data_IF_412036315794
#
_entry.id   IF_412036315794
#
_cell.length_a   1.000
_cell.length_b   1.000
_cell.length_c   1.000
_cell.angle_alpha   90.00
_cell.angle_beta   90.00
_cell.angle_gamma   90.00
#
_symmetry.space_group_name_H-M   'P 1'
#
loop_
_entity.id
_entity.type
_entity.pdbx_description
1 polymer ?
#
# COMPACT_ATOMS: atom_id res chain seq x y z
N UNK A 1 2.61 6.74 -7.45
CA UNK A 1 4.24 6.36 -8.77
C UNK A 1 3.02 5.90 -10.34
N UNK A 2 3.36 5.92 -11.40
CA UNK A 2 2.73 5.32 -12.09
C UNK A 2 2.80 4.34 -13.06
N UNK A 3 3.34 3.56 -11.87
CA UNK A 3 2.78 1.72 -12.44
C UNK A 3 1.39 1.56 -11.44
N UNK A 4 1.46 2.61 -10.68
CA UNK A 4 0.14 2.37 -9.39
C UNK A 4 -1.34 2.51 -10.13
N UNK A 5 -1.29 3.85 -11.00
CA UNK A 5 -1.88 4.57 -11.90
C UNK A 5 -2.83 3.41 -12.24
N UNK A 6 -2.13 2.18 -13.13
CA UNK A 6 -2.63 1.37 -14.30
C UNK A 6 -3.47 0.52 -13.66
N UNK A 7 -2.35 -0.33 -12.48
CA UNK A 7 -3.10 -1.49 -11.84
C UNK A 7 -4.14 -1.03 -11.07
N UNK A 8 -3.93 0.10 -10.07
CA UNK A 8 -5.32 0.12 -9.52
C UNK A 8 -6.34 0.32 -10.00
N UNK A 9 -6.24 1.26 -10.79
CA UNK A 9 -7.64 1.83 -11.78
C UNK A 9 -8.38 0.14 -12.41
N UNK A 10 -7.42 -0.71 -13.24
CA UNK A 10 -8.13 -1.55 -13.60
C UNK A 10 -8.50 -3.19 -12.95
N UNK A 11 -7.99 -2.83 -11.48
CA UNK A 11 -8.81 -3.56 -10.58
C UNK A 11 -10.03 -3.08 -10.37
N UNK A 12 -10.18 -1.45 -9.73
CA UNK A 12 -11.34 -0.94 -9.24
C UNK A 12 -12.54 -1.28 -10.85
N UNK A 13 -12.04 -0.98 -12.13
CA UNK A 13 -12.66 -1.23 -13.01
C UNK A 13 -13.70 -3.01 -13.21
N UNK A 14 -12.75 -3.82 -13.01
CA UNK A 14 -13.23 -5.14 -13.11
C UNK A 14 -13.90 -5.47 -12.09
N UNK A 15 -14.04 -4.89 -10.39
CA UNK A 15 -14.69 -5.09 -9.82
C UNK A 15 -16.32 -4.82 -10.06
N UNK A 16 -16.19 -3.36 -10.69
CA UNK A 16 -17.35 -3.14 -10.86
C UNK A 16 -18.74 -3.57 -11.23
N UNK A 17 -18.67 -4.76 -12.41
CA UNK A 17 -19.38 -5.83 -12.52
C UNK A 17 -19.90 -6.58 -11.75
N UNK A 18 -18.85 -7.53 -11.05
CA UNK A 18 -19.56 -8.28 -9.50
C UNK A 18 -19.79 -7.54 -9.10
N UNK A 19 -19.33 -6.32 -8.56
CA UNK A 19 -20.43 -5.43 -7.15
C UNK A 19 -21.57 -5.32 -7.58
N UNK A 20 -21.90 -5.02 -9.02
CA UNK A 20 -23.06 -4.54 -9.50
C UNK A 20 -24.03 -5.90 -9.24
N UNK A 21 -23.59 -7.16 -9.46
CA UNK A 21 -24.18 -8.56 -9.58
C UNK A 21 -24.80 -8.94 -8.25
N UNK A 22 -23.80 -8.19 -7.73
CA UNK A 22 -23.47 -9.55 -6.17
C UNK A 22 -23.51 -9.77 -5.82
N UNK A 23 -22.02 -10.67 -7.29
CA UNK A 23 -21.54 -11.75 -7.19
C UNK A 23 -19.88 -11.79 -5.90
N UNK A 24 -20.35 -12.18 -4.65
CA UNK A 24 -19.61 -12.30 -3.77
C UNK A 24 -17.93 -13.37 -3.98
N UNK A 25 -18.78 -14.38 -4.51
CA UNK A 25 -17.86 -15.44 -5.16
C UNK A 25 -17.06 -15.13 -6.27
N UNK A 26 -16.89 -13.76 -7.00
CA UNK A 26 -16.11 -13.22 -8.30
C UNK A 26 -15.54 -12.49 -7.29
N UNK A 27 -16.05 -11.51 -6.58
CA UNK A 27 -15.17 -10.61 -5.63
C UNK A 27 -14.01 -11.01 -4.77
N UNK A 28 -14.34 -12.18 -4.89
CA UNK A 28 -13.73 -12.55 -3.55
C UNK A 28 -12.62 -13.10 -4.11
N UNK A 29 -12.90 -13.98 -5.20
CA UNK A 29 -11.52 -14.55 -5.94
C UNK A 29 -10.81 -13.51 -7.12
N UNK A 30 -11.20 -12.32 -7.17
CA UNK A 30 -10.49 -11.43 -7.77
C UNK A 30 -9.57 -10.72 -6.71
N UNK A 31 -10.15 -10.35 -5.84
CA UNK A 31 -9.68 -9.90 -4.83
C UNK A 31 -8.49 -10.99 -4.64
N UNK A 32 -8.62 -11.87 -3.95
CA UNK A 32 -7.40 -12.86 -3.62
C UNK A 32 -6.16 -12.66 -4.83
N UNK A 33 -6.76 -12.54 -6.25
CA UNK A 33 -5.50 -12.37 -7.15
C UNK A 33 -4.84 -10.96 -7.15
N UNK A 34 -5.40 -10.53 -6.53
CA UNK A 34 -5.27 -8.58 -6.49
C UNK A 34 -4.01 -8.74 -5.40
N UNK A 35 -4.23 -9.49 -3.89
CA UNK A 35 -4.06 -9.77 -2.78
C UNK A 35 -2.06 -10.56 -3.50
N UNK A 36 -2.60 -11.53 -4.00
CA UNK A 36 -1.24 -12.08 -4.59
C UNK A 36 -0.29 -11.16 -5.62
N UNK A 37 -0.57 -10.58 -6.57
CA UNK A 37 -0.08 -9.08 -7.40
C UNK A 37 0.62 -8.53 -6.10
N UNK A 38 -0.15 -8.06 -5.41
CA UNK A 38 0.33 -6.51 -4.82
C UNK A 38 1.59 -6.85 -3.86
N UNK A 39 1.11 -8.48 -3.41
CA UNK A 39 2.46 -8.89 -2.59
C UNK A 39 3.47 -9.28 -3.42
N UNK A 40 3.81 -9.94 -4.45
CA UNK A 40 4.58 -10.18 -5.50
C UNK A 40 5.69 -9.08 -5.63
N UNK A 41 4.59 -7.47 -5.79
CA UNK A 41 5.17 -6.59 -5.97
C UNK A 41 5.91 -5.85 -4.72
N UNK A 42 5.10 -5.70 -3.53
CA UNK A 42 5.94 -5.76 -2.88
C UNK A 42 6.98 -6.10 -2.18
N UNK A 43 7.19 -7.98 -2.28
CA UNK A 43 8.11 -8.93 -2.50
C UNK A 43 9.58 -8.52 -3.20
N UNK A 44 9.17 -8.07 -4.39
CA UNK A 44 10.11 -7.68 -5.51
C UNK A 44 10.82 -6.21 -4.86
N UNK A 45 10.30 -5.10 -4.57
CA UNK A 45 10.09 -3.76 -3.96
C UNK A 45 11.39 -4.15 -2.71
N UNK A 46 11.33 -4.90 -2.03
CA UNK A 46 11.92 -5.31 -1.33
C UNK A 46 13.34 -5.46 -1.25
N UNK A 47 13.15 -6.84 -2.04
CA UNK A 47 14.38 -7.75 -2.57
C UNK A 47 15.05 -6.46 -2.86
N UNK A 48 14.85 -5.80 -4.08
CA UNK A 48 15.22 -5.39 -5.13
C UNK A 48 16.14 -3.80 -4.10
N UNK A 49 15.07 -3.28 -3.04
CA UNK A 49 15.60 -2.59 -2.35
C UNK A 49 16.73 -2.76 -1.53
N UNK A 50 16.34 -3.75 -1.15
CA UNK A 50 17.74 -4.83 -0.10
C UNK A 50 18.92 -4.51 -1.16
N UNK A 51 18.93 -5.22 -1.97
CA UNK A 51 20.31 -5.78 -3.08
C UNK A 51 20.56 -4.31 -3.37
N UNK A 52 20.13 -3.21 -3.32
CA UNK A 52 20.41 -1.76 -3.86
C UNK A 52 21.34 -0.94 -2.62
N UNK A 53 21.16 -1.46 -1.29
CA UNK A 53 21.79 -0.82 0.18
C UNK A 53 22.91 -0.70 -0.53
N UNK A 54 24.22 -1.84 -0.82
CA UNK A 54 25.48 -1.70 -1.16
C UNK A 54 25.88 -0.97 -2.30
N UNK A 55 25.38 -0.66 -3.14
CA UNK A 55 25.23 0.70 -4.20
C UNK A 55 24.92 1.97 -4.07
N UNK A 56 24.23 2.39 -2.70
CA UNK A 56 24.04 3.53 -1.98
C UNK A 56 25.16 4.90 -2.05
N UNK A 57 26.37 3.67 -1.38
CA UNK A 57 27.44 4.34 -1.27
C UNK A 57 27.69 5.03 -2.41
N UNK A 58 28.25 4.49 -3.94
CA UNK A 58 27.67 4.35 -5.15
C UNK A 58 27.40 5.97 -5.68
N UNK A 59 25.90 5.83 -5.19
CA UNK A 59 24.69 6.66 -5.92
C UNK A 59 24.79 7.87 -5.64
N UNK A 60 24.98 8.24 -3.94
CA UNK A 60 25.31 9.26 -3.11
C UNK A 60 26.17 10.16 -3.26
N UNK A 61 27.56 9.48 -3.67
CA UNK A 61 28.40 10.26 -3.64
C UNK A 61 29.26 10.84 -2.50
N UNK A 62 29.78 12.00 -2.73
CA UNK A 62 30.05 12.75 -1.06
C UNK A 62 28.96 12.87 -0.44
N UNK A 63 28.84 11.94 0.40
CA UNK A 63 27.24 12.26 1.32
C UNK A 63 27.10 13.42 2.27
N UNK A 64 26.07 14.45 1.98
CA UNK A 64 25.77 15.50 2.95
C UNK A 64 26.50 15.00 4.36
N UNK A 65 26.87 15.93 5.20
CA UNK A 65 27.23 15.63 6.56
C UNK A 65 26.06 15.41 7.14
N UNK A 66 25.23 14.68 7.14
CA UNK A 66 23.79 14.39 8.13
C UNK A 66 24.30 13.59 8.93
N UNK A 67 24.16 13.82 10.23
CA UNK A 67 24.88 13.55 11.70
C UNK A 67 23.80 11.63 11.49
N UNK A 68 22.68 11.61 11.40
CA UNK A 68 21.64 10.23 10.92
C UNK A 68 22.54 9.35 9.66
N UNK A 69 22.32 8.01 10.24
CA UNK A 69 22.49 7.06 9.46
C UNK A 69 22.00 7.08 8.35
N UNK A 70 22.53 7.07 7.38
CA UNK A 70 21.81 7.12 5.87
C UNK A 70 21.33 6.07 5.46
N UNK A 71 21.79 4.99 6.03
CA UNK A 71 21.26 3.31 5.64
C UNK A 71 20.11 2.92 6.33
N UNK A 72 20.18 3.65 7.64
CA UNK A 72 18.58 3.11 8.36
C UNK A 72 17.55 4.28 8.28
N UNK A 73 17.85 5.33 7.70
CA UNK A 73 16.81 6.50 6.55
C UNK A 73 16.14 5.55 5.62
N UNK A 74 17.38 4.92 4.67
CA UNK A 74 17.06 4.27 3.20
C UNK A 74 15.86 2.94 3.68
N UNK A 75 16.35 2.59 4.80
CA UNK A 75 15.54 1.23 5.38
C UNK A 75 14.48 1.35 5.83
N UNK A 76 14.36 2.71 6.63
CA UNK A 76 12.60 3.05 7.23
C UNK A 76 11.93 3.49 6.06
N UNK A 77 12.59 3.82 4.65
CA UNK A 77 11.80 4.58 3.73
C UNK A 77 11.09 2.80 2.72
N UNK A 78 12.33 2.09 2.70
CA UNK A 78 11.98 0.78 2.44
C UNK A 78 11.25 -0.29 2.34
N UNK A 79 11.19 -0.06 3.55
CA UNK A 79 10.34 -0.62 4.72
C UNK A 79 8.78 -0.14 4.48
N UNK A 80 8.85 1.00 4.52
CA UNK A 80 7.59 1.89 4.73
C UNK A 80 6.89 1.52 3.19
N UNK A 81 7.60 1.51 2.21
CA UNK A 81 6.93 1.34 1.01
C UNK A 81 6.89 -0.19 0.42
N UNK A 82 7.38 -1.17 0.89
CA UNK A 82 7.17 -2.12 0.48
C UNK A 82 6.09 -2.68 1.45
N UNK A 83 6.28 -2.41 2.71
CA UNK A 83 4.89 -3.27 3.45
C UNK A 83 3.41 -2.15 3.05
N UNK A 84 3.49 -1.07 2.57
CA UNK A 84 1.95 -0.70 2.03
C UNK A 84 1.42 -0.82 0.76
N UNK A 85 2.07 -1.94 0.02
CA UNK A 85 1.88 -2.93 -0.88
C UNK A 85 1.38 -4.04 -0.44
N UNK A 86 1.82 -4.63 1.04
CA UNK A 86 0.43 -5.16 1.49
C UNK A 86 -1.04 -5.08 1.78
N UNK A 87 -1.02 -4.07 1.95
CA UNK A 87 -2.48 -3.45 1.61
C UNK A 87 -3.28 -2.40 1.12
N UNK A 88 -2.53 -2.11 0.24
CA UNK A 88 -3.00 -1.58 -0.91
C UNK A 88 -4.49 -1.60 -1.36
N UNK A 89 -5.06 -3.10 -1.56
CA UNK A 89 -5.27 -3.42 -2.49
C UNK A 89 -6.79 -3.71 -1.51
N UNK A 90 -7.15 -3.69 -0.44
CA UNK A 90 -8.04 -3.02 0.62
C UNK A 90 -9.03 -1.83 0.39
N UNK A 91 -7.82 -0.36 -0.45
CA UNK A 91 -8.16 0.32 -0.65
C UNK A 91 -8.88 0.37 -1.64
N UNK A 92 -8.69 -0.05 -3.01
CA UNK A 92 -9.41 -0.38 -4.30
C UNK A 92 -10.27 -1.34 -4.06
N UNK A 93 -10.75 -1.88 -2.86
CA UNK A 93 -11.99 -2.63 -2.58
C UNK A 93 -13.12 -1.57 -2.48
N UNK A 94 -12.58 -0.96 -1.36
CA UNK A 94 -13.36 0.21 -0.91
C UNK A 94 -14.03 1.37 -2.01
N UNK A 95 -12.93 1.71 -2.57
CA UNK A 95 -13.15 2.62 -3.94
C UNK A 95 -13.93 1.94 -4.69
N UNK A 96 -14.00 0.64 -5.22
CA UNK A 96 -14.86 -0.14 -6.18
C UNK A 96 -16.26 0.00 -6.05
N UNK A 97 -16.31 -0.13 -4.19
CA UNK A 97 -17.60 0.07 -3.79
C UNK A 97 -18.17 1.68 -3.97
N UNK A 98 -17.57 2.72 -3.81
CA UNK A 98 -18.30 4.05 -4.02
C UNK A 98 -17.79 4.52 -2.92
N UNK A 99 -17.11 4.38 -2.06
CA UNK A 99 -17.01 4.18 -0.85
C UNK A 99 -15.39 5.05 -0.77
N UNK A 100 -14.93 5.91 -1.46
CA UNK A 100 -13.51 6.40 -1.35
C UNK A 100 -13.45 7.78 -0.73
N UNK A 101 -14.88 8.17 -0.13
CA UNK A 101 -14.72 9.46 0.85
C UNK A 101 -13.94 8.72 2.04
N UNK A 102 -14.34 7.37 2.34
CA UNK A 102 -13.58 6.73 3.40
C UNK A 102 -12.61 6.49 3.53
N UNK A 103 -11.58 6.16 2.06
CA UNK A 103 -10.33 5.96 1.96
C UNK A 103 -9.45 7.30 2.19
N UNK A 104 -9.90 8.45 1.80
CA UNK A 104 -9.48 9.90 1.52
C UNK A 104 -10.26 10.59 3.15
N UNK A 105 -11.17 10.37 3.57
CA UNK A 105 -11.33 10.89 4.68
C UNK A 105 -10.20 10.36 5.94
N UNK A 106 -9.95 9.13 5.77
CA UNK A 106 -9.04 8.66 7.17
C UNK A 106 -7.51 8.73 6.79
N UNK A 107 -7.27 8.96 5.37
CA UNK A 107 -6.03 9.50 5.08
C UNK A 107 -5.94 10.92 5.37
N UNK A 108 -6.80 11.89 5.12
CA UNK A 108 -6.58 13.10 6.04
C UNK A 108 -6.59 13.30 7.06
N UNK A 109 -7.21 12.85 7.99
CA UNK A 109 -7.24 12.10 9.21
C UNK A 109 -5.91 11.72 9.94
N UNK A 110 -5.58 10.77 9.30
CA UNK A 110 -4.08 10.68 9.96
C UNK A 110 -2.95 11.03 9.76
N UNK A 111 -3.11 11.93 8.71
CA UNK A 111 -1.82 12.90 7.79
C UNK A 111 -2.02 13.67 8.36
N UNK A 112 -3.37 14.90 9.05
CA UNK A 112 -3.13 15.66 9.81
C UNK A 112 -2.55 15.65 11.07
N UNK A 113 -2.78 14.36 11.73
CA UNK A 113 -2.69 14.03 13.15
C UNK A 113 -0.99 13.69 12.94
N UNK A 114 -0.52 13.23 12.10
CA UNK A 114 1.29 13.08 11.96
C UNK A 114 1.68 14.41 11.84
N UNK A 115 1.09 15.12 10.58
CA UNK A 115 1.78 16.40 10.75
C UNK A 115 2.54 17.29 11.81
N UNK A 116 1.01 17.38 13.03
CA UNK A 116 0.92 17.74 14.02
C UNK A 116 2.02 17.37 15.12
N UNK A 117 2.01 16.02 15.05
CA UNK A 117 3.43 15.31 15.42
C UNK A 117 4.35 15.76 15.29
N UNK A 118 4.74 15.71 13.85
CA UNK A 118 6.27 16.05 13.26
C UNK A 118 6.35 16.93 13.33
N UNK A 119 5.48 18.14 14.08
CA UNK A 119 6.13 19.41 13.47
C UNK A 119 6.44 20.21 15.08
N UNK A 120 5.53 19.05 16.02
CA UNK A 120 6.12 19.52 17.15
C UNK A 120 7.66 18.55 18.12
N UNK A 121 7.71 17.31 17.16
CA UNK A 121 8.92 17.02 17.41
C UNK A 121 10.49 17.46 16.64
N UNK A 122 10.23 18.09 15.57
CA UNK A 122 11.05 18.54 15.07
C UNK A 122 11.65 20.11 15.88
N UNK A 123 10.46 20.70 16.27
CA UNK A 123 11.11 21.74 17.34
C UNK A 123 11.58 21.47 18.47
N UNK A 124 11.30 20.61 18.95
CA UNK A 124 12.03 19.59 20.78
C UNK A 124 13.16 18.91 20.14
N UNK A 125 12.99 18.30 19.21
CA UNK A 125 13.81 16.83 19.25
C UNK A 125 15.20 17.97 17.90
N UNK A 126 15.09 18.29 17.12
CA UNK A 126 15.54 18.96 16.20
C UNK A 126 16.31 17.78 15.60
N UNK A 127 16.22 16.31 15.38
CA UNK A 127 16.48 15.41 14.44
C UNK A 127 15.44 14.81 13.84
N UNK A 128 16.11 14.35 12.42
CA UNK A 128 15.27 13.98 11.44
C UNK A 128 14.49 12.60 11.74
N UNK A 129 15.48 11.59 12.39
CA UNK A 129 14.70 10.12 12.88
C UNK A 129 13.31 10.13 13.51
N UNK A 130 12.82 11.00 15.13
CA UNK A 130 11.47 11.16 15.10
C UNK A 130 10.49 11.42 13.79
N UNK A 131 11.10 12.60 13.27
CA UNK A 131 10.02 12.86 11.87
C UNK A 131 9.89 11.24 11.23
N UNK A 132 10.91 10.72 10.99
CA UNK A 132 10.97 9.49 10.13
C UNK A 132 9.83 8.37 10.70
N UNK A 133 10.25 8.16 11.72
CA UNK A 133 9.51 7.24 12.80
C UNK A 133 8.11 7.36 13.06
N UNK A 134 7.37 8.49 13.05
CA UNK A 134 6.44 8.87 12.71
C UNK A 134 5.43 8.77 11.91
N UNK A 135 6.30 9.15 10.49
CA UNK A 135 5.52 9.46 9.12
C UNK A 135 5.50 7.53 8.75
N UNK A 136 6.46 6.72 9.29
CA UNK A 136 6.66 5.33 8.80
C UNK A 136 4.96 4.93 9.58
N UNK A 137 4.62 5.59 10.99
CA UNK A 137 3.69 4.48 12.38
C UNK A 137 2.41 5.28 11.72
N UNK A 138 2.52 6.75 11.11
CA UNK A 138 1.44 6.85 10.55
C UNK A 138 0.37 6.05 9.06
N UNK A 139 1.58 5.92 8.02
CA UNK A 139 1.09 5.17 7.00
C UNK A 139 0.52 3.87 7.60
N UNK A 140 1.59 3.32 8.50
CA UNK A 140 1.20 2.01 9.29
C UNK A 140 -0.49 1.97 9.90
N UNK A 141 -0.60 2.77 10.46
CA UNK A 141 -1.70 3.37 10.96
C UNK A 141 -3.01 3.06 10.08
N UNK A 142 -2.79 3.69 9.05
CA UNK A 142 -4.08 3.85 8.11
C UNK A 142 -4.25 2.57 7.38
N UNK A 143 -2.83 1.91 6.85
CA UNK A 143 -2.54 1.11 6.00
C UNK A 143 -3.67 -0.37 6.89
N UNK A 144 -3.55 -0.19 8.37
CA UNK A 144 -4.24 -1.42 9.54
C UNK A 144 -5.22 -0.72 9.47
N UNK A 145 -6.07 0.55 9.28
CA UNK A 145 -7.32 0.40 10.00
C UNK A 145 -8.35 0.48 8.43
N UNK A 146 -7.69 0.92 7.11
CA UNK A 146 -8.13 0.09 6.26
C UNK A 146 -8.38 -0.91 5.75
N UNK A 147 -7.49 -2.18 6.47
CA UNK A 147 -7.51 -2.81 6.21
C UNK A 147 -8.79 -4.29 7.19
N UNK A 148 -8.69 -3.34 8.34
CA UNK A 148 -9.43 -3.56 9.07
C UNK A 148 -11.19 -3.50 8.78
N UNK A 149 -10.94 -2.25 8.36
CA UNK A 149 -12.46 -1.56 7.81
C UNK A 149 -12.83 -2.14 6.68
N UNK A 150 -12.14 -2.69 5.54
CA UNK A 150 -12.34 -4.22 4.78
C UNK A 150 -12.91 -5.23 5.01
N UNK A 151 -12.06 -5.61 6.09
CA UNK A 151 -12.52 -6.89 6.70
C UNK A 151 -13.67 -6.82 7.36
N UNK A 152 -14.58 -6.04 8.16
CA UNK A 152 -15.16 -5.98 8.63
C UNK A 152 -16.76 -5.47 7.78
N UNK A 153 -16.25 -4.67 6.51
CA UNK A 153 -17.38 -4.72 6.06
C UNK A 153 -17.51 -5.69 4.70
N UNK A 154 -16.76 -6.06 4.39
CA UNK A 154 -16.81 -7.07 3.64
C UNK A 154 -16.23 -8.84 4.18
N UNK A 155 -17.45 -9.05 4.73
CA UNK A 155 -16.58 -9.97 5.44
C UNK A 155 -16.80 -11.80 5.02
N UNK A 156 -16.85 -11.56 3.68
CA UNK A 156 -16.77 -12.62 2.87
C UNK A 156 -15.70 -12.75 1.99
N UNK A 157 -14.30 -12.04 2.03
CA UNK A 157 -12.96 -11.79 2.11
C UNK A 157 -12.33 -12.83 2.83
N UNK A 158 -12.76 -13.46 4.12
CA UNK A 158 -12.30 -14.36 4.23
C UNK A 158 -12.81 -16.10 4.25
N UNK A 159 -13.32 -15.94 2.94
CA UNK A 159 -14.10 -17.37 2.59
C UNK A 159 -12.81 -17.73 2.05
N UNK A 160 -12.62 -19.53 2.03
CA UNK A 160 -11.40 -19.63 1.69
C UNK A 160 -11.96 -20.67 0.57
N UNK A 161 -13.28 -20.49 0.31
CA UNK A 161 -13.77 -21.62 -0.80
C UNK A 161 -14.01 -21.00 -1.89
N UNK A 162 -13.54 -19.60 -2.66
CA UNK A 162 -13.85 -18.64 -4.06
C UNK A 162 -12.48 -19.70 -4.79
N UNK A 163 -13.56 -20.05 -6.12
CA UNK A 163 -13.07 -21.11 -6.78
C UNK A 163 -12.06 -19.97 -7.70
N UNK A 164 -10.71 -20.65 -8.35
CA UNK A 164 -10.08 -20.14 -9.07
C UNK A 164 -10.86 -19.73 -10.32
N UNK A 165 -10.08 -18.37 -10.39
CA UNK A 165 -10.74 -17.73 -11.98
C UNK A 165 -10.57 -18.36 -12.80
N UNK A 166 -10.82 -18.89 -14.01
CA UNK A 166 -10.47 -18.87 -15.24
C UNK A 166 -9.55 -18.56 -16.02
N UNK A 167 -8.38 -19.03 -16.48
CA UNK A 167 -6.97 -18.71 -16.83
C UNK A 167 -6.78 -17.50 -18.02
N UNK A 168 -8.11 -17.69 -18.68
CA UNK A 168 -8.42 -16.82 -19.57
C UNK A 168 -8.94 -15.70 -19.16
N UNK A 169 -9.68 -15.41 -18.36
CA UNK A 169 -10.19 -14.12 -17.20
C UNK A 169 -8.85 -13.90 -16.86
N UNK A 170 -8.20 -14.13 -16.02
CA UNK A 170 -7.33 -13.63 -15.53
C UNK A 170 -5.97 -13.06 -16.61
N UNK A 171 -5.68 -13.78 -18.04
CA UNK A 171 -5.43 -12.61 -19.06
C UNK A 171 -5.83 -11.73 -19.54
N UNK A 172 -7.00 -11.50 -19.65
CA UNK A 172 -7.95 -10.58 -20.31
C UNK A 172 -8.05 -9.29 -18.95
N UNK A 173 -7.45 -9.45 -17.38
CA UNK A 173 -7.73 -8.59 -16.73
C UNK A 173 -6.36 -8.15 -16.94
N UNK A 174 -5.02 -8.29 -17.47
CA UNK A 174 -3.55 -7.80 -17.17
C UNK A 174 -3.50 -7.31 -18.95
N UNK A 175 -4.18 -7.76 -19.85
CA UNK A 175 -3.98 -7.32 -21.26
C UNK A 175 -4.59 -5.15 -21.38
N UNK A 176 -5.52 -5.26 -20.59
CA UNK A 176 -5.61 -3.98 -20.59
C UNK A 176 -5.12 -2.88 -19.31
N UNK A 177 -4.52 -3.50 -19.16
CA UNK A 177 -3.33 -2.47 -18.24
C UNK A 177 -1.99 -2.24 -18.99
#
# INVERSE_FOLDING_TARGET
SLTELGIGSAIIFALYMPIADNDEEKIASLMRIYKYAYWLIGSVIAVVGVAMIPFLRFVIGDAPQIKENFYIIYGIYLFNTASSYFFTYYSALISAYQRNYVVIGTSYVITTLQSIVQIVLLLCCKSYMPYLIVQTVGTQAYNVIIALKARRDYPYLKRRDAKPLPKEEIRGLFRNV
#
